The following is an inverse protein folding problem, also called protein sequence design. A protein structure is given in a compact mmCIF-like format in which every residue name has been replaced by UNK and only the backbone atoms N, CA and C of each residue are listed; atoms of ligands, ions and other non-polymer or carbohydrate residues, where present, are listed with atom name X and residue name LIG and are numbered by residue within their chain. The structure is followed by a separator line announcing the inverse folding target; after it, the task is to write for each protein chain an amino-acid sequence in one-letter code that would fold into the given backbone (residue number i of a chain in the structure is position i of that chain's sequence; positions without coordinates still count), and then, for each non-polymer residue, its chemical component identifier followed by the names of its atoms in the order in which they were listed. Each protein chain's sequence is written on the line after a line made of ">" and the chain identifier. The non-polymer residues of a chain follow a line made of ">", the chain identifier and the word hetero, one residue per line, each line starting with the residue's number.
data_IF_228123763223
#
_entry.id   IF_228123763223
#
_cell.length_a   1.000
_cell.length_b   1.000
_cell.length_c   1.000
_cell.angle_alpha   90.00
_cell.angle_beta   90.00
_cell.angle_gamma   90.00
#
_symmetry.space_group_name_H-M   'P 1'
#
loop_
_entity.id
_entity.type
_entity.pdbx_description
1 polymer ?
#
# COMPACT_ATOMS: atom_id res chain seq x y z
N UNK A 1 -14.44 16.99 11.40
CA UNK A 1 -15.50 16.91 9.79
C UNK A 1 -14.31 16.04 8.66
N UNK A 2 -13.40 16.51 8.28
CA UNK A 2 -12.40 15.79 7.15
C UNK A 2 -12.32 14.03 7.41
N UNK A 3 -11.65 13.64 8.88
CA UNK A 3 -11.42 12.46 9.47
C UNK A 3 -12.83 11.67 8.78
N UNK A 4 -13.56 12.17 9.26
CA UNK A 4 -15.48 11.44 9.02
C UNK A 4 -15.72 11.05 7.47
N UNK A 5 -14.96 12.17 6.65
CA UNK A 5 -15.04 12.03 5.20
C UNK A 5 -14.51 11.30 4.31
N UNK A 6 -13.53 11.35 4.81
CA UNK A 6 -12.15 10.12 4.58
C UNK A 6 -12.86 8.63 5.24
N UNK A 7 -13.27 8.61 6.46
CA UNK A 7 -13.68 7.03 6.85
C UNK A 7 -14.97 6.95 6.04
N UNK A 8 -15.61 7.40 5.16
CA UNK A 8 -16.63 7.35 4.67
C UNK A 8 -16.53 6.89 2.92
N UNK A 9 -15.75 7.68 2.34
CA UNK A 9 -14.79 7.29 1.30
C UNK A 9 -14.16 6.17 1.21
N UNK A 10 -13.15 5.76 2.45
CA UNK A 10 -12.88 4.61 2.21
C UNK A 10 -13.64 3.21 2.59
N UNK A 11 -14.75 3.46 3.13
CA UNK A 11 -16.15 2.18 3.44
C UNK A 11 -16.94 2.01 1.55
N UNK A 12 -16.91 3.19 1.21
CA UNK A 12 -17.40 3.10 -0.21
C UNK A 12 -16.35 2.09 -1.02
N UNK A 13 -15.18 2.91 -1.38
CA UNK A 13 -14.34 1.75 -1.74
C UNK A 13 -14.03 0.31 -1.41
N UNK A 14 -14.40 0.39 -0.52
CA UNK A 14 -14.36 -1.11 0.59
C UNK A 14 -15.85 -1.87 -0.18
N UNK A 15 -17.02 -1.12 -0.47
CA UNK A 15 -18.21 -2.00 -0.77
C UNK A 15 -17.91 -2.59 -2.44
N UNK A 16 -16.60 -1.73 -3.54
CA UNK A 16 -16.77 -1.87 -4.65
C UNK A 16 -15.64 -3.22 -4.69
N UNK A 17 -16.16 -4.24 -6.02
CA UNK A 17 -15.21 -5.39 -6.12
C UNK A 17 -13.94 -4.86 -6.29
N UNK A 18 -12.64 -5.54 -6.21
CA UNK A 18 -11.74 -5.05 -5.91
C UNK A 18 -11.26 -4.82 -7.58
N UNK A 19 -11.67 -4.98 -8.96
CA UNK A 19 -10.91 -4.78 -9.92
C UNK A 19 -11.55 -3.41 -10.56
N UNK A 20 -12.65 -2.92 -9.77
CA UNK A 20 -13.44 -1.63 -10.11
C UNK A 20 -12.58 -0.78 -9.32
N UNK A 21 -12.22 -1.37 -7.93
CA UNK A 21 -11.27 -0.44 -7.16
C UNK A 21 -10.07 -0.25 -7.72
N UNK A 22 -9.08 -1.18 -8.51
CA UNK A 22 -7.91 -0.85 -9.34
C UNK A 22 -8.27 -0.74 -10.35
N UNK A 23 -9.61 -0.14 -11.05
CA UNK A 23 -9.91 0.55 -12.16
C UNK A 23 -9.69 1.97 -11.66
N UNK A 24 -10.36 2.15 -10.53
CA UNK A 24 -10.91 3.57 -10.30
C UNK A 24 -9.29 4.10 -9.33
N UNK A 25 -8.81 3.28 -9.18
CA UNK A 25 -7.17 3.81 -8.75
C UNK A 25 -6.26 4.13 -10.03
N UNK A 26 -6.29 3.34 -10.80
CA UNK A 26 -6.03 3.88 -12.35
C UNK A 26 -6.21 5.12 -13.12
N UNK A 27 -7.71 5.19 -12.91
CA UNK A 27 -7.76 6.24 -13.67
C UNK A 27 -7.40 7.75 -11.88
N UNK A 28 -7.45 7.55 -11.27
CA UNK A 28 -6.86 8.58 -10.64
C UNK A 28 -5.26 8.59 -10.65
N UNK A 29 -4.45 7.94 -10.47
CA UNK A 29 -3.31 7.67 -10.90
C UNK A 29 -2.68 8.50 -12.38
N UNK A 30 -3.47 7.79 -13.27
CA UNK A 30 -3.61 8.57 -14.81
C UNK A 30 -4.12 9.99 -14.51
N UNK A 31 -4.56 10.27 -13.63
CA UNK A 31 -5.05 12.23 -13.51
C UNK A 31 -3.95 12.92 -12.87
N UNK A 32 -3.16 11.86 -11.88
CA UNK A 32 -2.51 12.17 -11.15
C UNK A 32 -1.16 12.49 -11.77
N UNK A 33 -0.89 11.55 -13.02
CA UNK A 33 0.40 12.13 -13.91
C UNK A 33 -0.05 13.30 -15.04
N UNK A 34 -0.89 13.47 -15.45
CA UNK A 34 -1.13 14.45 -15.82
C UNK A 34 -1.42 15.84 -15.89
N UNK A 35 -1.86 15.88 -14.76
CA UNK A 35 -2.27 17.07 -13.81
C UNK A 35 -1.09 17.64 -13.13
N UNK A 36 -0.25 18.76 -13.10
CA UNK A 36 0.45 19.38 -12.40
C UNK A 36 -0.01 19.45 -10.40
N UNK A 37 0.56 18.38 -10.00
CA UNK A 37 0.31 18.76 -8.65
C UNK A 37 1.41 17.90 -8.47
N UNK A 38 1.47 18.47 -6.48
CA UNK A 38 2.57 18.01 -5.50
C UNK A 38 3.39 16.50 -6.04
N UNK A 39 2.48 15.42 -5.82
CA UNK A 39 2.63 14.20 -5.67
C UNK A 39 3.60 13.86 -7.18
N UNK A 40 3.06 14.85 -8.56
CA UNK A 40 3.39 14.10 -9.23
C UNK A 40 5.25 14.70 -9.26
N UNK A 41 5.67 16.26 -8.97
CA UNK A 41 6.18 16.72 -8.65
C UNK A 41 7.51 16.09 -7.67
N UNK A 42 7.03 15.65 -6.76
CA UNK A 42 8.25 15.33 -5.49
C UNK A 42 8.66 13.73 -6.29
N UNK A 43 7.71 12.97 -6.75
CA UNK A 43 7.86 11.42 -7.34
C UNK A 43 9.25 11.98 -8.63
N UNK A 44 8.59 13.04 -9.41
CA UNK A 44 9.52 13.27 -10.61
C UNK A 44 11.16 14.11 -9.93
N UNK A 45 11.12 14.65 -9.06
CA UNK A 45 12.23 14.71 -8.60
C UNK A 45 12.99 13.42 -7.69
N UNK A 46 12.71 12.98 -6.81
CA UNK A 46 13.17 11.61 -7.00
C UNK A 46 13.26 10.40 -7.22
N UNK A 47 12.97 10.42 -8.73
CA UNK A 47 13.37 9.72 -9.47
C UNK A 47 14.37 10.44 -10.28
N UNK A 48 14.90 11.43 -10.65
CA UNK A 48 15.99 11.66 -11.35
C UNK A 48 16.94 11.70 -10.36
N UNK A 49 17.00 12.04 -8.99
CA UNK A 49 17.81 11.97 -8.20
C UNK A 49 18.39 10.50 -7.82
N UNK A 50 17.58 9.46 -7.99
CA UNK A 50 17.82 7.86 -7.72
C UNK A 50 18.49 7.32 -8.59
N UNK A 51 17.73 7.57 -10.07
CA UNK A 51 17.91 6.97 -11.28
C UNK A 51 18.61 8.13 -12.00
N UNK A 52 19.48 8.84 -11.93
CA UNK A 52 19.83 9.47 -12.66
C UNK A 52 20.34 9.79 -14.36
N UNK A 53 21.10 7.61 -14.40
CA UNK A 53 21.38 7.25 -15.73
C UNK A 53 20.11 6.98 -16.39
N UNK A 54 19.21 7.38 -16.16
CA UNK A 54 17.63 6.56 -17.38
C UNK A 54 17.91 8.10 -18.17
N UNK A 55 17.45 7.68 -19.15
CA UNK A 55 17.07 8.82 -20.11
C UNK A 55 15.76 9.51 -20.03
N UNK A 56 15.90 10.89 -20.42
CA UNK A 56 14.61 11.49 -20.33
C UNK A 56 13.05 10.71 -20.55
N UNK A 57 13.09 9.98 -21.52
CA UNK A 57 11.94 8.88 -21.69
C UNK A 57 11.48 7.92 -20.62
N UNK A 58 12.92 7.55 -20.24
CA UNK A 58 12.92 6.24 -19.54
C UNK A 58 12.25 6.78 -17.85
N UNK A 59 12.59 8.20 -17.57
CA UNK A 59 12.19 8.74 -16.38
C UNK A 59 10.79 9.44 -16.43
N UNK A 60 10.14 9.77 -18.30
CA UNK A 60 8.59 9.96 -18.36
C UNK A 60 7.63 8.90 -17.89
N UNK A 61 8.39 7.80 -18.63
CA UNK A 61 7.56 5.95 -18.79
C UNK A 61 7.25 5.87 -16.98
N UNK A 62 8.17 5.70 -16.43
CA UNK A 62 8.71 5.21 -15.00
C UNK A 62 7.71 5.75 -14.30
N UNK A 63 7.94 7.82 -14.01
CA UNK A 63 6.94 8.85 -13.66
C UNK A 63 5.87 8.15 -13.58
N UNK A 64 4.98 7.98 -14.84
CA UNK A 64 3.63 7.57 -15.38
C UNK A 64 2.90 6.36 -14.39
N UNK A 65 3.92 5.44 -14.89
CA UNK A 65 3.72 4.36 -14.25
C UNK A 65 3.83 4.16 -12.73
N UNK A 66 4.81 4.87 -12.22
CA UNK A 66 4.42 4.66 -10.41
C UNK A 66 3.21 6.09 -9.95
N UNK A 67 2.87 6.76 -10.85
CA UNK A 67 1.90 7.37 -10.02
C UNK A 67 0.87 6.31 -10.18
N UNK A 68 0.42 6.01 -11.66
CA UNK A 68 -0.69 4.65 -11.30
C UNK A 68 -1.02 4.29 -10.51
N UNK A 69 0.33 3.15 -10.38
CA UNK A 69 0.69 2.52 -9.03
C UNK A 69 -0.21 3.44 -7.63
N UNK A 70 0.50 4.61 -7.49
CA UNK A 70 -0.12 5.50 -6.19
C UNK A 70 -1.10 5.57 -6.50
N UNK A 71 -2.19 5.96 -7.32
CA UNK A 71 -3.33 6.09 -7.67
C UNK A 71 -3.84 5.24 -7.29
N UNK A 72 -4.20 3.19 -7.66
CA UNK A 72 -4.28 2.05 -6.61
C UNK A 72 -3.77 1.88 -5.59
N UNK A 73 -2.65 2.45 -4.88
CA UNK A 73 -2.70 2.07 -3.45
C UNK A 73 -3.59 2.86 -2.54
N UNK A 74 -3.85 4.54 -2.75
CA UNK A 74 -4.60 5.10 -2.53
C UNK A 74 -5.86 4.32 -2.13
N UNK A 75 -6.46 3.75 -3.27
CA UNK A 75 -8.36 3.03 -2.85
C UNK A 75 -7.95 1.42 -2.51
N UNK A 76 -7.04 1.15 -2.11
CA UNK A 76 -6.82 -0.30 -2.03
C UNK A 76 -6.96 0.19 0.08
N UNK A 77 -6.72 0.84 0.09
CA UNK A 77 -6.53 1.31 1.41
C UNK A 77 -8.26 1.05 2.23
N UNK A 78 -9.24 1.48 1.00
CA UNK A 78 -10.34 0.97 1.42
C UNK A 78 -10.84 -0.40 1.93
N UNK A 79 -10.60 -1.33 1.09
CA UNK A 79 -10.54 -3.04 0.90
C UNK A 79 -9.83 -3.17 2.35
N UNK A 80 -8.30 -3.24 1.98
CA UNK A 80 -7.75 -3.19 3.01
C UNK A 80 -7.70 -3.16 4.47
N UNK A 81 -8.48 -2.04 4.78
CA UNK A 81 -8.57 -1.71 5.67
C UNK A 81 -9.93 -2.07 6.34
N UNK A 82 -10.85 -2.69 5.67
CA UNK A 82 -12.39 -2.74 6.19
C UNK A 82 -12.33 -4.39 5.58
N UNK A 83 -12.13 -4.77 4.52
CA UNK A 83 -12.55 -6.52 4.49
C UNK A 83 -11.80 -7.51 5.67
N UNK A 84 -12.65 -8.68 5.46
CA UNK A 84 -12.10 -9.25 6.51
C UNK A 84 -10.41 -10.24 5.67
N UNK A 85 -9.99 -10.49 6.94
CA UNK A 85 -8.85 -11.10 6.39
C UNK A 85 -9.01 -12.01 5.71
N UNK A 86 -9.82 -13.23 5.82
CA UNK A 86 -10.53 -14.49 4.63
C UNK A 86 -10.47 -13.70 3.42
N UNK A 87 -11.11 -12.76 3.37
CA UNK A 87 -11.33 -11.92 2.01
C UNK A 87 -10.03 -11.33 1.14
N UNK A 88 -9.36 -10.76 2.06
CA UNK A 88 -8.00 -9.82 1.70
C UNK A 88 -7.01 -10.84 1.89
N UNK A 89 -6.82 -12.44 2.30
CA UNK A 89 -6.17 -13.80 2.12
C UNK A 89 -5.83 -14.44 0.61
N UNK A 90 -7.73 -13.67 0.03
CA UNK A 90 -8.34 -14.78 -1.30
C UNK A 90 -7.41 -14.11 -2.40
N UNK A 91 -6.73 -12.90 -2.28
CA UNK A 91 -6.18 -11.90 -3.19
C UNK A 91 -4.94 -12.40 -3.17
N UNK A 92 -4.23 -12.94 -2.35
CA UNK A 92 -2.59 -12.93 -2.00
C UNK A 92 -2.76 -14.42 -3.16
N UNK A 93 -1.23 -13.84 -3.68
CA UNK A 93 -0.32 -15.36 -4.46
C UNK A 93 0.33 -15.98 -3.86
N UNK A 94 1.10 -16.62 -4.20
CA UNK A 94 1.77 -17.80 -3.60
C UNK A 94 3.30 -16.52 -3.11
N UNK A 95 3.42 -17.48 -1.66
CA UNK A 95 4.62 -16.46 -0.94
C UNK A 95 6.03 -17.04 -1.36
N UNK A 96 6.69 -16.19 -1.84
CA UNK A 96 8.16 -16.88 -2.24
C UNK A 96 9.70 -16.72 -1.45
N UNK A 97 9.66 -18.03 -1.02
CA UNK A 97 11.12 -17.57 -0.32
C UNK A 97 11.02 -17.28 1.43
N UNK A 98 9.67 -17.98 1.81
CA UNK A 98 9.53 -17.65 2.94
C UNK A 98 9.97 -18.72 3.91
N UNK A 99 10.73 -19.95 3.46
CA UNK A 99 11.37 -20.67 4.49
C UNK A 99 12.53 -20.11 4.99
N UNK A 100 13.32 -19.19 4.89
CA UNK A 100 14.54 -18.57 5.82
C UNK A 100 14.04 -18.28 7.26
N UNK A 101 12.93 -17.41 6.69
CA UNK A 101 11.65 -17.05 8.17
C UNK A 101 11.02 -17.57 8.78
N UNK A 102 10.77 -18.84 8.40
CA UNK A 102 9.83 -20.12 8.91
C UNK A 102 10.96 -20.74 9.91
N UNK A 103 12.62 -21.21 9.28
CA UNK A 103 13.39 -21.76 9.87
C UNK A 103 13.55 -20.83 11.01
N UNK A 104 13.79 -19.44 10.90
CA UNK A 104 14.45 -18.46 12.46
C UNK A 104 13.49 -18.65 13.35
N UNK A 105 12.16 -18.79 12.72
CA UNK A 105 10.92 -18.65 14.11
C UNK A 105 10.81 -19.61 14.77
N UNK A 106 11.14 -20.86 14.12
CA UNK A 106 11.09 -22.56 14.90
C UNK A 106 12.27 -22.55 15.67
N UNK A 107 13.25 -21.97 15.18
CA UNK A 107 14.55 -21.99 16.06
C UNK A 107 14.66 -21.44 16.98
N UNK A 108 13.52 -20.58 17.27
CA UNK A 108 13.38 -19.46 18.97
C UNK A 108 14.17 -18.04 18.20
N UNK A 109 15.02 -18.10 17.59
CA UNK A 109 15.31 -16.68 16.85
C UNK A 109 14.33 -15.40 16.62
N UNK A 110 14.38 -14.59 17.50
CA UNK A 110 13.62 -13.00 16.73
C UNK A 110 13.89 -13.23 15.10
N UNK A 111 12.83 -12.50 14.82
CA UNK A 111 12.92 -12.31 13.22
C UNK A 111 12.87 -10.62 13.42
N UNK A 112 13.63 -9.90 12.81
CA UNK A 112 13.06 -8.27 12.00
C UNK A 112 12.43 -8.08 10.40
N UNK A 113 11.59 -7.82 10.07
CA UNK A 113 11.03 -7.83 8.92
C UNK A 113 11.14 -6.67 7.99
N UNK A 114 12.55 -5.64 7.62
CA UNK A 114 11.70 -4.27 6.82
C UNK A 114 11.47 -4.44 5.50
N UNK A 115 10.41 -3.92 5.50
CA UNK A 115 9.42 -3.89 4.26
C UNK A 115 9.43 -2.42 3.65
N UNK A 116 10.00 -2.40 2.26
CA UNK A 116 9.72 -0.99 1.99
C UNK A 116 8.51 -0.74 1.28
N UNK A 117 7.91 0.35 1.15
CA UNK A 117 6.50 0.91 0.68
C UNK A 117 7.04 0.78 -1.08
N UNK A 118 6.49 -0.58 -1.17
CA UNK A 118 6.64 -1.11 -3.31
C UNK A 118 5.69 -1.92 -2.62
N UNK A 119 4.67 -1.34 -3.98
CA UNK A 119 3.61 -2.86 -4.34
C UNK A 119 2.56 -2.02 -3.15
N UNK A 120 1.94 -3.20 -2.95
CA UNK A 120 0.70 -3.24 -1.84
C UNK A 120 1.43 -3.69 -0.15
N UNK A 121 2.12 -3.22 -0.12
CA UNK A 121 3.00 -3.26 1.20
C UNK A 121 2.16 -3.56 2.40
N UNK A 122 0.73 -3.31 2.17
CA UNK A 122 -0.40 -3.07 3.14
C UNK A 122 -1.01 -4.49 3.81
N UNK A 123 -0.95 -4.80 2.08
CA UNK A 123 -1.24 -6.56 1.80
C UNK A 123 -0.07 -7.52 2.19
N UNK A 124 1.62 -7.12 2.39
CA UNK A 124 2.31 -7.67 2.67
C UNK A 124 2.16 -7.52 4.24
N UNK A 125 1.97 -6.45 4.69
CA UNK A 125 1.35 -6.15 6.50
C UNK A 125 0.58 -7.67 7.13
N UNK A 126 -0.51 -7.60 6.36
CA UNK A 126 -1.75 -8.74 7.06
C UNK A 126 -0.81 -10.17 6.17
N UNK A 127 -0.28 -10.47 5.18
CA UNK A 127 0.37 -11.35 5.15
C UNK A 127 0.80 -12.30 6.33
N UNK A 128 1.93 -11.46 6.59
CA UNK A 128 2.92 -11.48 7.71
C UNK A 128 2.47 -11.85 9.38
N UNK A 129 0.92 -10.84 9.49
CA UNK A 129 0.13 -11.23 10.71
C UNK A 129 -0.32 -12.64 10.59
N UNK A 130 -0.92 -12.65 9.39
CA UNK A 130 -1.89 -14.05 9.48
C UNK A 130 -0.57 -15.15 9.20
N UNK A 131 0.13 -15.37 8.69
CA UNK A 131 1.74 -16.26 8.81
C UNK A 131 2.43 -16.57 10.56
N UNK A 132 2.61 -15.43 11.00
CA UNK A 132 3.59 -15.23 11.59
C UNK A 132 2.99 -14.19 13.07
N UNK A 133 2.16 -13.85 13.15
CA UNK A 133 1.95 -13.13 14.08
C UNK A 133 2.66 -12.46 14.76
N UNK A 134 2.79 -11.21 14.07
CA UNK A 134 3.89 -10.09 13.57
C UNK A 134 4.02 -8.97 14.65
N UNK A 135 4.75 -8.35 15.36
CA UNK A 135 4.36 -7.25 15.86
C UNK A 135 5.04 -5.66 15.20
N UNK A 136 3.65 -4.87 14.89
CA UNK A 136 4.77 -3.82 13.77
C UNK A 136 4.79 -2.68 14.84
N UNK A 137 5.70 -2.07 14.21
CA UNK A 137 6.03 -0.56 14.48
C UNK A 137 5.20 0.32 14.21
N UNK A 138 4.77 1.38 14.71
CA UNK A 138 3.34 2.09 14.53
C UNK A 138 4.08 3.29 14.52
N UNK A 139 3.39 3.98 13.82
CA UNK A 139 3.44 6.02 13.91
C UNK A 139 1.84 6.26 13.67
N UNK A 140 1.29 6.88 14.87
CA UNK A 140 0.07 7.15 14.29
C UNK A 140 -0.24 8.39 13.46
N UNK A 141 -0.76 8.49 12.65
CA UNK A 141 -0.94 9.39 11.58
C UNK A 141 -1.23 10.77 12.03
N UNK A 142 -1.03 11.62 11.38
CA UNK A 142 -1.44 13.33 11.39
C UNK A 142 -2.90 13.46 11.89
N UNK A 143 -3.51 12.90 11.28
CA UNK A 143 -5.24 12.80 11.36
C UNK A 143 -5.35 12.01 12.68
N UNK A 144 -5.27 12.08 14.14
CA UNK A 144 -5.72 11.38 15.03
C UNK A 144 -6.96 10.81 14.92
N UNK A 145 -7.97 11.22 14.19
CA UNK A 145 -9.61 11.00 14.15
C UNK A 145 -9.18 9.59 13.09
N UNK A 146 -8.04 9.11 12.42
CA UNK A 146 -7.89 7.93 11.50
C UNK A 146 -7.42 6.70 12.68
N UNK A 147 -6.70 7.18 13.28
CA UNK A 147 -6.31 6.34 14.21
C UNK A 147 -6.62 5.28 14.67
N UNK A 148 -7.70 5.03 15.43
CA UNK A 148 -8.82 4.21 15.91
C UNK A 148 -9.04 3.21 14.76
N UNK A 149 -9.43 3.53 13.45
CA UNK A 149 -9.65 3.17 12.05
C UNK A 149 -8.52 2.32 11.90
N UNK A 150 -7.44 2.57 12.13
CA UNK A 150 -6.07 2.12 11.51
C UNK A 150 -5.95 0.69 12.69
N UNK A 151 -5.79 1.08 13.69
CA UNK A 151 -5.73 0.61 14.67
C UNK A 151 -6.75 -0.98 14.63
N UNK A 152 -7.79 -1.00 14.45
CA UNK A 152 -8.92 -1.77 14.39
C UNK A 152 -8.65 -2.73 12.95
N UNK A 153 -8.35 -2.08 11.81
CA UNK A 153 -7.74 -2.79 10.77
C UNK A 153 -6.40 -3.49 10.78
N UNK A 154 -5.85 -3.84 11.90
CA UNK A 154 -4.18 -4.20 12.18
C UNK A 154 -4.92 -4.98 13.75
N UNK A 155 -5.88 -5.10 14.23
CA UNK A 155 -6.21 -6.18 15.45
C UNK A 155 -6.67 -7.38 14.57
#
# INVERSE_FOLDING_TARGET
>A
MRARLIARLLRLFAALPWRWNRALGTGLGWMLAHTPNPVWRHSAINLRLCLPELSPDDHRRLLRTSLIETGKTVLEAGPLWFWPAERIRGLMGEAVNVEPVDAAIRSGRGVILATPHLGSWEMAGHFCAVRWGITNLYRPPRLRALDALLCRSRE
#
